data_IF_580492340312
#
_entry.id   IF_580492340312
#
_cell.length_a   1.000
_cell.length_b   1.000
_cell.length_c   1.000
_cell.angle_alpha   90.00
_cell.angle_beta   90.00
_cell.angle_gamma   90.00
#
_symmetry.space_group_name_H-M   'P 1'
#
loop_
_entity.id
_entity.type
_entity.pdbx_description
1 polymer ?
#
# COMPACT_ATOMS: atom_id res chain seq x y z
N UNK A 1 -8.12 -11.27 -4.96
CA UNK A 1 -7.57 -10.88 -6.17
C UNK A 1 -8.52 -9.66 -6.13
N UNK A 2 -9.02 -9.05 -5.50
CA UNK A 2 -10.14 -7.78 -5.73
C UNK A 2 -8.85 -6.76 -5.82
N UNK A 3 -8.45 -6.21 -4.43
CA UNK A 3 -7.25 -5.75 -4.60
C UNK A 3 -6.12 -5.44 -5.95
N UNK A 4 -5.86 -6.87 -6.06
CA UNK A 4 -4.77 -6.70 -7.39
C UNK A 4 -5.82 -5.81 -8.59
N UNK A 5 -7.05 -6.78 -8.64
CA UNK A 5 -7.69 -6.18 -10.45
C UNK A 5 -7.53 -4.46 -9.85
N UNK A 6 -7.75 -4.15 -8.99
CA UNK A 6 -8.57 -2.59 -8.76
C UNK A 6 -6.76 -1.83 -8.56
N UNK A 7 -6.03 -2.25 -8.36
CA UNK A 7 -4.84 -2.02 -8.70
C UNK A 7 -3.96 -2.42 -10.29
N UNK A 8 -4.52 -2.98 -10.87
CA UNK A 8 -4.21 -2.99 -12.40
C UNK A 8 -4.60 -1.97 -13.22
N UNK A 9 -6.14 -1.60 -12.39
CA UNK A 9 -7.10 -0.37 -13.34
C UNK A 9 -6.27 0.90 -13.41
N UNK A 10 -5.93 1.11 -11.67
CA UNK A 10 -5.31 2.57 -11.81
C UNK A 10 -3.98 2.28 -12.26
N UNK A 11 -2.93 1.48 -12.40
CA UNK A 11 -2.07 1.21 -13.45
C UNK A 11 -1.94 1.21 -14.24
N UNK A 12 -3.27 1.18 -15.14
CA UNK A 12 -3.28 1.18 -16.58
C UNK A 12 -3.64 2.29 -16.97
N UNK A 13 -4.37 3.45 -15.80
CA UNK A 13 -4.93 4.76 -16.34
C UNK A 13 -4.17 5.68 -15.75
N UNK A 14 -3.00 5.35 -15.15
CA UNK A 14 -2.02 6.41 -14.48
C UNK A 14 -0.59 6.14 -14.73
N UNK A 15 -0.42 4.77 -14.96
CA UNK A 15 1.01 4.66 -15.20
C UNK A 15 1.31 5.04 -16.12
N UNK A 16 2.64 5.46 -16.67
CA UNK A 16 3.46 6.52 -17.16
C UNK A 16 3.56 7.87 -17.66
N UNK A 17 2.57 8.10 -16.32
CA UNK A 17 2.18 9.93 -16.50
C UNK A 17 3.43 10.83 -15.34
N UNK A 18 3.92 9.86 -14.57
CA UNK A 18 5.06 10.27 -13.66
C UNK A 18 5.83 9.68 -13.07
N UNK A 19 7.30 9.65 -13.13
CA UNK A 19 7.86 8.67 -12.44
C UNK A 19 7.69 8.34 -11.08
N UNK A 20 7.52 9.67 -10.15
CA UNK A 20 6.43 9.53 -8.69
C UNK A 20 5.54 8.47 -8.77
N UNK A 21 4.63 8.26 -9.81
CA UNK A 21 3.40 7.64 -9.57
C UNK A 21 4.14 6.04 -10.01
N UNK A 22 4.98 6.21 -10.87
CA UNK A 22 5.03 4.51 -11.48
C UNK A 22 6.23 3.90 -9.91
N UNK A 23 6.53 4.69 -9.21
CA UNK A 23 7.61 4.34 -8.42
C UNK A 23 6.49 4.17 -7.60
N UNK A 24 5.55 4.79 -7.04
CA UNK A 24 4.23 4.32 -5.81
C UNK A 24 3.47 3.05 -6.39
N UNK A 25 3.51 2.73 -7.91
CA UNK A 25 2.87 1.81 -8.20
C UNK A 25 3.25 0.69 -8.24
N UNK A 26 4.81 0.43 -7.95
CA UNK A 26 5.55 -0.66 -8.34
C UNK A 26 5.63 -1.21 -6.79
N UNK A 27 5.88 -0.28 -5.92
CA UNK A 27 5.97 -0.54 -4.86
C UNK A 27 4.94 -1.02 -3.93
N UNK A 28 3.93 -0.51 -4.26
CA UNK A 28 2.13 -1.01 -4.07
C UNK A 28 2.35 -2.34 -4.37
N UNK A 29 2.28 -2.51 -5.55
CA UNK A 29 2.40 -3.78 -6.10
C UNK A 29 2.98 -5.25 -5.56
N UNK A 30 4.60 -4.52 -5.68
CA UNK A 30 5.41 -5.59 -4.78
C UNK A 30 4.37 -5.58 -3.37
N UNK A 31 4.13 -4.85 -2.50
CA UNK A 31 3.19 -5.42 -0.93
C UNK A 31 1.97 -6.39 -1.33
N UNK A 32 0.95 -5.86 -2.57
CA UNK A 32 0.32 -6.80 -2.71
C UNK A 32 0.17 -7.77 -2.62
N UNK A 33 1.39 -8.33 -3.95
CA UNK A 33 2.01 -9.49 -4.04
C UNK A 33 1.96 -10.45 -3.01
N UNK A 34 2.99 -9.50 -1.90
CA UNK A 34 3.62 -10.63 -1.06
C UNK A 34 2.53 -11.27 0.38
N UNK A 35 1.12 -9.82 -0.11
CA UNK A 35 0.17 -10.23 0.84
C UNK A 35 -0.35 -11.18 0.49
N UNK A 36 -0.81 -10.73 -1.05
CA UNK A 36 -1.41 -12.06 -1.38
C UNK A 36 -0.76 -13.87 -1.23
N UNK A 37 0.79 -13.43 -1.14
CA UNK A 37 1.29 -14.72 -1.06
C UNK A 37 0.99 -15.75 0.38
N UNK A 38 0.86 -14.68 1.56
CA UNK A 38 0.93 -15.16 2.65
C UNK A 38 -0.83 -15.44 3.11
N UNK A 39 -1.72 -15.01 2.03
CA UNK A 39 -2.94 -15.33 2.35
C UNK A 39 -3.34 -17.00 1.19
N UNK A 40 -2.43 -16.99 -0.22
CA UNK A 40 -2.51 -18.39 -0.93
C UNK A 40 -2.19 -19.01 -0.08
N UNK A 41 -1.24 -19.23 1.26
CA UNK A 41 -0.61 -20.49 1.73
C UNK A 41 -1.83 -21.28 2.33
N UNK A 42 -3.03 -21.21 2.24
CA UNK A 42 -4.52 -21.84 2.44
C UNK A 42 -4.37 -22.90 1.61
N UNK A 43 -4.40 -24.20 1.95
CA UNK A 43 -4.83 -25.46 1.08
C UNK A 43 -5.39 -25.39 0.34
N UNK A 44 -4.93 -25.55 -1.15
CA UNK A 44 -5.60 -26.00 -2.44
C UNK A 44 -6.43 -27.11 -2.39
N UNK A 45 -7.08 -27.82 -2.66
CA UNK A 45 -8.16 -28.40 -1.79
C UNK A 45 -8.08 -30.02 -2.36
N UNK A 46 -6.43 -30.13 -2.72
CA UNK A 46 -5.82 -31.26 -2.28
C UNK A 46 -5.06 -32.02 -1.65
N UNK A 47 -6.02 -33.17 -0.43
CA UNK A 47 -5.65 -34.27 0.57
C UNK A 47 -4.76 -33.98 1.74
N UNK A 48 -5.05 -31.91 2.42
CA UNK A 48 -4.56 -31.98 3.77
C UNK A 48 -5.22 -30.77 4.63
N UNK A 49 -6.15 -31.50 5.54
CA UNK A 49 -6.89 -31.07 6.67
C UNK A 49 -5.84 -30.17 7.70
N UNK A 50 -4.37 -29.48 7.28
CA UNK A 50 -3.62 -28.79 7.65
C UNK A 50 -3.39 -27.22 7.02
N UNK A 51 -3.91 -26.70 7.53
CA UNK A 51 -3.90 -25.06 7.06
C UNK A 51 -2.29 -24.71 7.63
N UNK A 52 -1.17 -24.85 6.61
CA UNK A 52 0.31 -24.25 7.12
C UNK A 52 0.27 -22.89 7.22
N UNK A 53 0.48 -22.64 8.32
CA UNK A 53 0.83 -21.16 9.04
C UNK A 53 2.12 -20.77 7.60
N UNK A 54 2.12 -19.09 7.38
CA UNK A 54 3.35 -19.15 6.97
C UNK A 54 3.96 -19.44 7.30
N UNK A 55 5.53 -19.51 6.91
CA UNK A 55 6.96 -19.01 7.92
C UNK A 55 6.93 -18.11 8.59
N UNK A 56 7.70 -18.25 10.01
CA UNK A 56 8.10 -16.55 10.15
C UNK A 56 8.67 -15.88 9.33
N UNK A 57 9.83 -15.95 8.58
CA UNK A 57 10.68 -15.46 7.76
C UNK A 57 9.87 -14.80 6.31
N UNK A 58 8.41 -15.33 5.87
CA UNK A 58 7.92 -14.91 5.41
C UNK A 58 6.81 -13.92 5.96
N UNK A 59 6.53 -14.33 6.99
CA UNK A 59 5.68 -12.99 7.76
C UNK A 59 6.22 -11.79 8.18
N UNK A 60 8.07 -12.05 8.61
CA UNK A 60 8.61 -10.62 8.68
C UNK A 60 9.35 -10.19 7.57
N UNK A 61 9.78 -10.85 6.45
CA UNK A 61 9.89 -10.00 5.04
C UNK A 61 8.79 -9.14 4.95
N UNK A 62 7.27 -9.88 5.13
CA UNK A 62 6.07 -8.42 5.02
C UNK A 62 5.92 -7.73 5.44
N UNK A 63 6.01 -7.85 7.20
CA UNK A 63 5.91 -7.14 8.10
C UNK A 63 7.49 -6.00 7.54
N UNK A 64 8.34 -6.07 7.27
CA UNK A 64 9.40 -5.23 7.19
C UNK A 64 9.03 -4.54 5.41
N UNK A 65 8.49 -5.03 4.54
CA UNK A 65 8.02 -4.37 3.06
C UNK A 65 7.14 -3.63 3.67
N UNK A 66 6.09 -4.40 4.65
CA UNK A 66 4.57 -2.81 5.08
C UNK A 66 5.02 -1.72 5.38
N UNK A 67 6.75 -2.25 6.36
CA UNK A 67 6.67 -0.21 7.21
C UNK A 67 7.58 0.50 6.30
N UNK A 68 8.67 -0.54 5.30
CA UNK A 68 9.16 0.56 4.29
C UNK A 68 7.90 1.12 3.05
N UNK A 69 6.86 0.27 3.02
CA UNK A 69 5.82 1.17 1.82
C UNK A 69 5.31 2.32 3.19
N UNK A 70 5.28 2.14 4.11
CA UNK A 70 4.43 2.96 4.58
C UNK A 70 5.39 4.31 5.21
N UNK A 71 6.26 4.14 5.50
CA UNK A 71 7.85 4.84 5.26
C UNK A 71 8.19 5.60 4.09
N UNK A 72 8.36 5.35 2.84
CA UNK A 72 8.22 5.44 1.63
C UNK A 72 7.27 6.28 0.95
N UNK A 73 5.85 6.24 1.58
CA UNK A 73 5.09 7.09 1.37
C UNK A 73 4.91 8.03 2.23
N UNK A 74 5.56 8.64 3.31
CA UNK A 74 5.46 9.63 4.30
C UNK A 74 6.93 10.62 4.23
N UNK A 75 7.68 10.16 3.42
CA UNK A 75 9.20 10.97 3.49
C UNK A 75 9.66 11.05 1.71
N UNK A 76 9.40 10.20 1.21
CA UNK A 76 9.61 10.35 -0.02
C UNK A 76 8.54 10.05 -1.35
N UNK A 77 7.39 9.72 -1.14
CA UNK A 77 6.61 9.78 -2.56
C UNK A 77 6.38 11.58 -1.78
N UNK A 78 5.70 11.46 -0.87
CA UNK A 78 5.48 13.28 -0.42
C UNK A 78 6.17 14.31 -0.95
N UNK A 79 7.69 14.00 -0.89
CA UNK A 79 8.72 15.09 -0.68
C UNK A 79 8.78 15.02 -2.11
N UNK A 80 8.57 14.35 -2.96
CA UNK A 80 8.85 13.75 -4.43
C UNK A 80 7.50 14.90 -5.16
N UNK A 81 6.23 14.83 -4.64
CA UNK A 81 4.94 15.75 -5.15
C UNK A 81 5.22 16.95 -4.55
N UNK A 82 5.47 17.08 -3.21
CA UNK A 82 5.58 18.65 -3.30
C UNK A 82 6.92 19.21 -3.89
N UNK A 83 7.76 19.00 -4.40
CA UNK A 83 9.27 19.21 -5.24
C UNK A 83 8.32 19.44 -6.78
N UNK A 84 7.42 18.53 -7.22
CA UNK A 84 6.80 18.96 -8.42
C UNK A 84 6.45 19.94 -8.41
N UNK A 85 4.96 20.25 -7.38
CA UNK A 85 4.20 21.53 -7.37
C UNK A 85 4.57 22.75 -7.31
N UNK A 86 6.06 22.69 -6.75
CA UNK A 86 6.85 23.91 -6.25
C UNK A 86 6.96 24.05 -7.32
N UNK A 87 7.64 23.60 -8.41
CA UNK A 87 8.47 23.53 -9.87
C UNK A 87 6.81 23.87 -10.89
N UNK A 88 5.76 23.38 -10.81
CA UNK A 88 4.53 23.84 -11.46
C UNK A 88 4.57 25.58 -10.91
N UNK A 89 3.95 25.58 -9.74
CA UNK A 89 3.65 26.70 -8.35
C UNK A 89 2.10 26.16 -8.44
N UNK A 90 2.22 25.08 -8.37
CA UNK A 90 0.49 24.76 -7.96
C UNK A 90 0.59 24.31 -6.56
N UNK A 91 -0.41 24.54 -5.81
CA UNK A 91 -0.74 25.04 -4.53
C UNK A 91 -1.66 23.64 -3.94
N UNK A 92 -1.41 22.81 -3.20
CA UNK A 92 -2.28 21.79 -2.37
C UNK A 92 -3.39 22.08 -2.47
N UNK A 93 -4.77 22.00 -2.43
CA UNK A 93 -5.95 22.26 -1.68
C UNK A 93 -6.38 21.21 -0.49
N UNK A 94 -7.37 21.42 -0.33
CA UNK A 94 -8.46 20.81 1.54
C UNK A 94 -8.77 19.37 0.90
N UNK A 95 -8.58 18.98 -0.86
CA UNK A 95 -9.00 17.98 -1.16
C UNK A 95 -7.97 16.78 -0.92
N UNK A 96 -6.83 17.03 -1.80
CA UNK A 96 -5.59 16.85 -1.22
C UNK A 96 -5.15 16.37 0.33
N UNK A 97 -4.95 18.00 1.14
CA UNK A 97 -4.81 17.58 2.39
C UNK A 97 -5.93 16.53 3.27
N UNK A 98 -7.09 16.91 3.18
CA UNK A 98 -8.01 15.40 3.51
C UNK A 98 -7.60 13.64 2.85
N UNK A 99 -6.74 13.65 1.81
CA UNK A 99 -6.56 12.81 1.36
C UNK A 99 -5.25 11.99 2.10
N UNK A 100 -4.54 12.84 2.57
CA UNK A 100 -3.11 12.52 3.34
C UNK A 100 -3.46 11.92 4.50
N UNK A 101 -4.50 13.08 5.12
CA UNK A 101 -4.87 13.10 6.47
C UNK A 101 -5.47 11.52 7.15
N UNK A 102 -6.66 10.87 6.05
CA UNK A 102 -6.79 9.26 6.09
C UNK A 102 -5.95 8.78 5.43
N UNK A 103 -4.96 8.79 4.49
CA UNK A 103 -3.63 7.50 4.74
C UNK A 103 -2.93 7.85 6.39
N UNK A 104 -2.84 8.96 6.79
CA UNK A 104 -2.11 8.93 8.31
C UNK A 104 -2.71 7.91 8.73
N UNK A 105 -4.24 7.87 9.35
CA UNK A 105 -5.05 7.28 9.81
C UNK A 105 -4.80 5.41 9.96
N UNK A 106 -4.37 5.26 8.62
CA UNK A 106 -4.38 4.13 8.57
C UNK A 106 -3.07 3.08 8.53
N UNK A 107 -1.82 4.22 9.22
CA UNK A 107 -0.71 3.78 9.39
C UNK A 107 -0.50 3.06 10.68
N UNK A 108 -0.75 3.67 12.12
CA UNK A 108 -0.85 3.32 13.30
C UNK A 108 -0.87 2.05 13.32
N UNK A 109 -2.76 0.96 12.72
CA UNK A 109 -3.41 -0.17 12.94
C UNK A 109 -2.38 -1.38 11.95
N UNK A 110 -1.99 -0.45 10.91
CA UNK A 110 -0.43 -1.43 9.83
C UNK A 110 1.05 -1.42 10.63
N UNK A 111 1.33 -0.45 11.68
CA UNK A 111 2.39 -0.68 12.67
C UNK A 111 1.64 -1.53 14.06
N UNK A 112 1.12 -1.61 14.18
CA UNK A 112 0.18 -2.59 15.37
C UNK A 112 0.44 -4.19 15.30
N UNK A 113 0.07 -4.40 13.66
CA UNK A 113 0.30 -5.56 12.94
C UNK A 113 1.95 -5.79 13.25
N UNK A 114 2.70 -5.42 12.49
CA UNK A 114 4.19 -5.46 11.96
C UNK A 114 5.02 -5.49 13.73
N UNK A 115 4.16 -4.85 14.58
CA UNK A 115 4.81 -4.95 16.45
C UNK A 115 4.20 -6.19 16.49
N UNK A 116 3.58 -6.86 16.44
CA UNK A 116 3.00 -8.37 16.85
C UNK A 116 3.50 -8.97 16.45
N UNK A 117 4.03 -9.27 14.85
CA UNK A 117 4.53 -10.36 13.93
C UNK A 117 5.79 -10.41 13.41
N UNK A 118 6.58 -9.31 13.94
CA UNK A 118 8.44 -9.44 13.71
C UNK A 118 8.65 -9.94 14.59
N UNK A 119 8.35 -10.42 15.55
CA UNK A 119 9.26 -11.18 16.41
C UNK A 119 8.75 -12.86 16.87
N UNK A 120 7.92 -12.62 16.18
CA UNK A 120 6.69 -14.29 16.85
C UNK A 120 7.62 -15.61 15.92
N UNK A 121 7.77 -16.59 16.93
CA UNK A 121 8.73 -17.53 16.95
C UNK A 121 8.07 -19.41 16.51
N UNK A 122 6.48 -19.59 16.76
CA UNK A 122 5.80 -20.84 16.58
C UNK A 122 4.60 -20.49 16.44
N UNK A 123 3.77 -19.81 17.78
CA UNK A 123 2.27 -20.15 17.62
C UNK A 123 1.65 -18.73 17.35
N UNK A 124 0.74 -18.94 16.31
CA UNK A 124 0.20 -17.64 15.78
C UNK A 124 -1.37 -17.89 15.51
N UNK A 125 -2.20 -18.33 16.45
CA UNK A 125 -3.56 -18.37 16.98
C UNK A 125 -4.23 -17.72 16.06
N UNK A 126 -4.21 -16.37 15.99
CA UNK A 126 -4.76 -15.26 15.66
C UNK A 126 -4.13 -14.72 14.30
N UNK A 127 -3.01 -15.12 13.59
CA UNK A 127 -2.97 -14.69 12.14
C UNK A 127 -3.70 -14.26 11.30
N UNK A 128 -4.32 -15.47 10.85
CA UNK A 128 -5.30 -15.79 9.67
C UNK A 128 -6.40 -14.20 9.99
N UNK A 129 -6.86 -13.95 11.15
CA UNK A 129 -7.82 -13.08 11.73
C UNK A 129 -7.22 -11.78 11.13
N UNK A 130 -5.56 -11.65 12.00
CA UNK A 130 -5.55 -10.37 11.73
C UNK A 130 -4.74 -10.09 10.41
N UNK A 131 -4.79 -10.74 9.73
CA UNK A 131 -4.11 -10.69 8.31
C UNK A 131 -5.20 -10.20 7.52
N UNK A 132 -6.98 -10.76 7.31
CA UNK A 132 -8.29 -10.16 7.23
C UNK A 132 -8.05 -8.69 7.42
N UNK A 133 -7.79 -8.27 8.86
CA UNK A 133 -7.52 -6.72 8.83
C UNK A 133 -6.39 -5.95 7.99
N UNK A 134 -5.75 -6.36 7.97
CA UNK A 134 -4.95 -5.90 7.82
C UNK A 134 -5.27 -5.48 6.24
N UNK A 135 -5.59 -6.85 5.58
CA UNK A 135 -6.08 -6.54 4.16
C UNK A 135 -7.25 -5.47 3.74
N UNK A 136 -8.12 -5.66 4.97
CA UNK A 136 -9.25 -4.54 4.96
C UNK A 136 -8.54 -2.93 5.24
N UNK A 137 -7.93 -3.14 6.43
CA UNK A 137 -7.13 -1.68 5.76
C UNK A 137 -6.44 -1.50 4.60
N UNK A 138 -5.61 -1.89 4.09
CA UNK A 138 -4.71 -1.66 2.99
C UNK A 138 -5.91 -1.32 1.62
N UNK A 139 -7.33 -2.49 1.73
CA UNK A 139 -7.67 -1.79 0.97
C UNK A 139 -8.26 -0.33 0.87
N UNK A 140 -8.77 0.25 2.23
CA UNK A 140 -9.06 1.23 2.82
C UNK A 140 -7.84 2.77 2.07
N UNK A 141 -6.86 1.81 2.84
CA UNK A 141 -5.77 2.63 2.35
C UNK A 141 -5.41 3.48 0.76
N UNK A 142 -5.41 2.26 -0.18
CA UNK A 142 -5.63 2.30 -1.92
C UNK A 142 -6.37 3.16 -2.38
N UNK A 143 -7.39 2.76 -1.77
CA UNK A 143 -8.58 3.46 -2.56
C UNK A 143 -8.68 5.02 -2.38
N UNK A 144 -7.76 5.35 -1.01
CA UNK A 144 -7.36 7.11 -0.88
C UNK A 144 -6.25 7.28 -1.75
N UNK A 145 -5.36 6.56 -1.47
CA UNK A 145 -4.51 6.46 -2.62
C UNK A 145 -4.46 6.82 -3.89
N UNK A 146 -5.24 5.81 -4.61
CA UNK A 146 -5.60 5.99 -5.68
C UNK A 146 -6.43 7.04 -6.15
N UNK A 147 -7.43 8.13 -5.32
CA UNK A 147 -7.80 9.02 -5.50
C UNK A 147 -6.72 10.04 -5.11
N UNK A 148 -5.69 9.98 -4.36
CA UNK A 148 -4.67 11.25 -4.10
C UNK A 148 -3.55 10.88 -5.84
N UNK A 149 -3.39 9.60 -6.32
CA UNK A 149 -2.52 9.44 -7.73
C UNK A 149 -3.71 10.08 -8.69
N UNK A 150 -5.28 10.12 -9.05
CA UNK A 150 -5.55 11.02 -9.58
C UNK A 150 -5.36 12.77 -9.52
N UNK A 151 -5.78 13.25 -8.62
CA UNK A 151 -5.20 14.69 -8.03
C UNK A 151 -4.03 14.98 -8.29
N UNK A 152 -2.61 14.25 -8.00
CA UNK A 152 -1.65 14.34 -8.47
C UNK A 152 -1.12 14.46 -9.74
N UNK A 153 -1.85 13.44 -10.44
CA UNK A 153 -1.70 13.59 -12.22
C UNK A 153 -2.21 14.76 -12.98
N UNK A 154 -3.74 14.74 -12.35
CA UNK A 154 -4.22 15.92 -12.93
C UNK A 154 -3.41 16.90 -12.58
N UNK A 155 -3.13 17.73 -11.35
CA UNK A 155 -2.08 18.75 -11.09
C UNK A 155 -0.76 18.96 -12.15
N UNK A 156 -0.27 17.85 -12.27
CA UNK A 156 0.90 17.54 -13.34
C UNK A 156 0.16 18.15 -14.57
N UNK A 157 -0.79 17.55 -15.12
CA UNK A 157 -1.15 17.82 -16.53
C UNK A 157 -1.53 19.54 -16.51
N UNK A 158 -1.26 20.39 -15.62
CA UNK A 158 -1.55 21.54 -16.17
C UNK A 158 0.06 22.26 -16.02
N UNK A 159 -0.34 23.02 -17.93
CA UNK A 159 0.65 23.50 -17.80
C UNK A 159 1.76 24.84 -17.00
N UNK A 160 3.05 24.56 -16.78
CA UNK A 160 3.23 26.03 -15.81
C UNK A 160 2.81 27.26 -16.95
N UNK A 161 1.91 27.88 -15.70
CA UNK A 161 1.61 29.23 -16.52
C UNK A 161 0.11 29.56 -17.35
N UNK A 162 -0.84 28.47 -16.36
CA UNK A 162 -2.20 28.49 -16.72
C UNK A 162 -3.22 29.50 -15.82
#
# INVERSE_FOLDING_TARGET
MVMLNKFKQVQEQWGGSSEVIDHWLETRQALIVEYCKLGSLQPSQAQSNVVELPSPKDIGSFCDHLVDYISEGHFKIYDMVMDKWKATGFKTNDEIDAAYAKIVLTTDPLLEFNDKYKKVDDEMPSFEQDMSKVGEILELRFAVEDKLIQLIADSLAIPPGA
#
